data_IF_683271182199
#
_entry.id   IF_683271182199
#
_cell.length_a   1.000
_cell.length_b   1.000
_cell.length_c   1.000
_cell.angle_alpha   90.00
_cell.angle_beta   90.00
_cell.angle_gamma   90.00
#
_symmetry.space_group_name_H-M   'P 1'
#
loop_
_entity.id
_entity.type
_entity.pdbx_description
1 polymer ?
#
# COMPACT_ATOMS: atom_id res chain seq x y z
N UNK A 1 3.49 -19.34 7.93
CA UNK A 1 3.68 -17.90 8.17
C UNK A 1 2.33 -17.41 8.85
N UNK A 2 2.61 -17.12 9.74
CA UNK A 2 1.78 -16.79 10.87
C UNK A 2 0.63 -15.72 10.55
N UNK A 3 -0.54 -15.62 10.19
CA UNK A 3 -1.36 -14.89 9.87
C UNK A 3 -2.18 -13.82 11.06
N UNK A 4 -1.64 -14.68 12.09
CA UNK A 4 -2.11 -13.98 13.16
C UNK A 4 -2.01 -12.52 13.99
N UNK A 5 -1.19 -12.31 13.28
CA UNK A 5 -0.61 -10.93 13.02
C UNK A 5 -1.92 -9.58 12.72
N UNK A 6 -2.75 -10.29 11.28
CA UNK A 6 -3.74 -9.56 10.68
C UNK A 6 -4.91 -9.72 11.70
N UNK A 7 -5.39 -10.71 12.79
CA UNK A 7 -6.57 -10.68 13.24
C UNK A 7 -6.25 -10.49 14.88
N UNK A 8 -4.71 -9.94 15.29
CA UNK A 8 -5.12 -9.71 16.15
C UNK A 8 -5.93 -8.36 16.55
N UNK A 9 -6.70 -8.41 17.76
CA UNK A 9 -7.94 -6.74 18.65
C UNK A 9 -6.80 -5.80 18.33
N UNK A 10 -5.89 -5.85 19.21
CA UNK A 10 -4.88 -4.64 18.96
C UNK A 10 -4.73 -3.81 17.34
N UNK A 11 -4.91 -4.47 16.52
CA UNK A 11 -4.45 -4.09 15.30
C UNK A 11 -5.81 -3.65 14.32
N UNK A 12 -7.31 -4.47 14.73
CA UNK A 12 -8.68 -4.03 14.75
C UNK A 12 -8.54 -2.42 15.61
N UNK A 13 -8.74 -2.78 16.49
CA UNK A 13 -8.86 -1.61 17.33
C UNK A 13 -7.95 -0.30 16.48
N UNK A 14 -6.56 -0.73 16.61
CA UNK A 14 -5.92 0.32 16.46
C UNK A 14 -6.41 0.88 14.97
N UNK A 15 -6.84 0.56 13.73
CA UNK A 15 -7.79 0.44 12.43
C UNK A 15 -8.51 1.22 12.66
N UNK A 16 -9.42 0.62 13.60
CA UNK A 16 -10.95 1.57 14.09
C UNK A 16 -10.38 2.75 14.52
N UNK A 17 -9.77 3.23 15.28
CA UNK A 17 -9.32 4.54 16.22
C UNK A 17 -8.87 4.93 14.70
N UNK A 18 -7.59 5.16 14.18
CA UNK A 18 -7.13 5.65 12.70
C UNK A 18 -8.68 5.88 12.26
N UNK A 19 -9.62 5.26 11.61
CA UNK A 19 -10.19 5.74 10.86
C UNK A 19 -11.55 6.76 11.32
N UNK A 20 -11.85 6.70 12.70
CA UNK A 20 -12.22 8.00 13.70
C UNK A 20 -11.67 9.37 13.59
N UNK A 21 -9.88 9.21 13.73
CA UNK A 21 -9.51 10.35 13.68
C UNK A 21 -9.31 10.54 12.38
N UNK A 22 -9.26 10.15 11.42
CA UNK A 22 -9.52 10.56 9.97
C UNK A 22 -10.95 11.28 9.70
N UNK A 23 -11.68 10.47 10.25
CA UNK A 23 -13.34 11.48 10.55
C UNK A 23 -13.22 12.22 10.52
N UNK A 24 -13.18 12.69 12.27
CA UNK A 24 -12.94 13.75 12.79
C UNK A 24 -12.08 14.80 12.72
N UNK A 25 -11.03 14.85 11.72
CA UNK A 25 -10.30 15.62 11.16
C UNK A 25 -10.74 15.94 9.26
N UNK A 26 -11.93 15.31 9.21
CA UNK A 26 -11.92 15.69 8.04
C UNK A 26 -11.67 14.92 6.72
N UNK A 27 -10.44 14.03 6.91
CA UNK A 27 -9.88 13.95 5.44
C UNK A 27 -10.81 12.62 5.21
N UNK A 28 -11.46 12.07 5.48
CA UNK A 28 -12.42 11.02 5.38
C UNK A 28 -13.66 11.69 5.16
N UNK A 29 -14.43 12.67 4.39
CA UNK A 29 -15.69 12.94 3.69
C UNK A 29 -16.84 11.96 2.89
N UNK A 30 -15.84 11.22 2.68
CA UNK A 30 -17.11 10.36 1.59
C UNK A 30 -18.22 9.38 2.62
N UNK A 31 -19.48 9.72 2.38
CA UNK A 31 -20.39 9.19 3.35
C UNK A 31 -20.73 7.47 3.37
N UNK A 32 -20.19 6.77 2.21
CA UNK A 32 -20.28 5.51 2.40
C UNK A 32 -18.60 4.94 3.38
N UNK A 33 -17.63 6.01 3.52
CA UNK A 33 -16.71 5.02 4.12
C UNK A 33 -16.87 6.06 5.57
N UNK A 34 -17.34 6.82 5.54
CA UNK A 34 -17.79 7.38 7.08
C UNK A 34 -18.57 6.08 7.72
N UNK A 35 -19.63 5.49 7.59
CA UNK A 35 -20.50 4.30 8.11
C UNK A 35 -19.50 3.27 7.89
N UNK A 36 -18.70 3.25 7.22
CA UNK A 36 -17.84 1.70 7.08
C UNK A 36 -17.44 1.52 8.71
N UNK A 37 -18.20 -0.12 8.29
CA UNK A 37 -17.78 -0.96 9.94
C UNK A 37 -18.86 -0.92 10.87
N UNK A 38 -19.78 0.04 10.85
CA UNK A 38 -21.07 0.05 11.62
C UNK A 38 -22.01 -1.03 11.16
N UNK A 39 -22.49 -1.13 11.73
CA UNK A 39 -23.64 -2.76 12.52
C UNK A 39 -25.32 -2.06 11.84
N UNK A 40 -26.02 -2.34 10.99
CA UNK A 40 -27.37 -2.02 10.69
C UNK A 40 -27.93 -3.03 11.53
N UNK A 41 -28.83 -2.98 12.83
CA UNK A 41 -29.34 -4.02 13.46
C UNK A 41 -30.63 -3.49 12.31
N UNK A 42 -31.52 -4.86 12.04
CA UNK A 42 -32.68 -5.01 11.53
C UNK A 42 -33.36 -5.10 12.73
N UNK A 43 -34.76 -4.42 13.02
CA UNK A 43 -35.77 -4.75 14.49
C UNK A 43 -36.47 -6.10 14.81
N UNK A 44 -36.39 -6.91 13.51
CA UNK A 44 -37.35 -8.51 13.67
C UNK A 44 -35.98 -9.14 12.43
N UNK A 45 -35.12 -10.37 13.90
CA UNK A 45 -34.34 -10.69 13.45
C UNK A 45 -32.99 -10.59 13.20
N UNK A 46 -32.15 -11.59 14.17
CA UNK A 46 -30.71 -11.45 14.36
C UNK A 46 -29.20 -11.03 13.44
N UNK A 47 -30.09 -10.85 12.10
CA UNK A 47 -29.24 -10.16 11.32
C UNK A 47 -28.27 -9.18 11.56
N UNK A 48 -27.26 -9.02 12.03
CA UNK A 48 -26.26 -7.58 11.93
C UNK A 48 -25.15 -7.61 11.08
N UNK A 49 -26.27 -6.82 9.98
CA UNK A 49 -24.92 -6.29 8.81
C UNK A 49 -24.25 -5.67 9.13
N UNK A 50 -22.95 -5.42 8.90
CA UNK A 50 -21.78 -4.54 8.76
C UNK A 50 -21.41 -3.95 7.57
N UNK A 51 -21.87 -2.58 7.45
CA UNK A 51 -21.40 -1.81 6.06
C UNK A 51 -20.24 -2.34 5.97
N UNK A 52 -19.83 -2.29 4.65
CA UNK A 52 -18.81 -2.01 4.14
C UNK A 52 -18.90 -1.37 2.65
N UNK A 53 -17.45 -0.21 2.44
CA UNK A 53 -17.70 0.73 1.70
C UNK A 53 -16.86 0.31 0.72
N UNK A 54 -16.09 -0.90 0.49
CA UNK A 54 -14.93 -1.45 -0.59
C UNK A 54 -14.44 -0.32 -0.80
N UNK A 55 -14.21 0.43 -0.53
CA UNK A 55 -13.19 2.01 -0.97
C UNK A 55 -11.78 1.47 -0.31
N UNK A 56 -11.29 0.42 -0.61
CA UNK A 56 -10.03 0.32 -0.43
C UNK A 56 -8.56 0.87 -0.22
N UNK A 57 -8.98 2.08 -1.11
CA UNK A 57 -8.23 3.55 -1.32
C UNK A 57 -8.25 4.06 -0.45
N UNK A 58 -9.41 4.43 0.11
CA UNK A 58 -9.58 5.58 1.06
C UNK A 58 -9.99 5.05 2.40
N UNK A 59 -10.57 3.89 2.38
CA UNK A 59 -11.10 3.38 4.08
C UNK A 59 -9.96 2.62 4.79
N UNK A 60 -9.51 3.03 6.06
CA UNK A 60 -8.74 1.88 6.47
C UNK A 60 -9.00 0.58 6.78
N UNK A 61 -10.09 0.57 7.28
CA UNK A 61 -11.10 -0.60 7.60
C UNK A 61 -10.82 -1.99 6.24
N UNK A 62 -11.37 -1.29 5.41
CA UNK A 62 -11.38 -2.02 4.09
C UNK A 62 -9.96 -2.34 3.33
N UNK A 63 -8.76 -1.56 3.44
CA UNK A 63 -7.59 -1.42 3.01
C UNK A 63 -7.23 -2.96 4.10
N UNK A 64 -7.28 -2.77 4.80
CA UNK A 64 -6.81 -3.56 6.75
C UNK A 64 -7.45 -5.06 5.87
N UNK A 65 -8.72 -5.28 5.52
CA UNK A 65 -9.22 -6.00 5.45
C UNK A 65 -8.83 -6.96 4.27
N UNK A 66 -8.33 -6.41 3.34
CA UNK A 66 -8.60 -6.84 1.89
C UNK A 66 -6.46 -7.16 1.95
N UNK A 67 -5.74 -7.39 2.89
CA UNK A 67 -4.49 -7.13 2.59
C UNK A 67 -4.08 -8.40 2.97
N UNK A 68 -4.53 -9.59 4.00
CA UNK A 68 -4.11 -11.12 3.48
C UNK A 68 -4.20 -11.36 2.09
N UNK A 69 -5.16 -11.02 1.03
CA UNK A 69 -5.86 -11.58 0.24
C UNK A 69 -4.54 -11.26 -1.14
N UNK A 70 -4.21 -9.32 -0.90
CA UNK A 70 -2.97 -8.96 -1.75
C UNK A 70 -1.66 -9.53 -1.31
N UNK A 71 -1.38 -10.21 0.24
CA UNK A 71 -0.62 -10.43 0.34
C UNK A 71 -0.45 -12.12 -0.37
N UNK A 72 -0.92 -12.71 -0.29
CA UNK A 72 -1.38 -14.06 -0.66
C UNK A 72 -0.96 -13.84 -2.18
N UNK A 73 -1.34 -13.13 -2.84
CA UNK A 73 -1.39 -13.34 -4.11
C UNK A 73 0.06 -12.46 -5.09
N UNK A 74 0.58 -11.75 -3.78
CA UNK A 74 1.68 -11.30 -4.31
C UNK A 74 2.91 -12.57 -3.89
N UNK A 75 2.55 -13.57 -3.06
CA UNK A 75 3.48 -14.20 -2.38
C UNK A 75 3.35 -16.09 -3.62
N UNK A 76 2.18 -15.81 -3.97
CA UNK A 76 1.98 -16.43 -5.16
C UNK A 76 2.75 -16.34 -6.61
N UNK A 77 2.46 -14.98 -6.75
CA UNK A 77 3.37 -14.52 -7.57
C UNK A 77 4.68 -14.59 -7.86
N UNK A 78 5.21 -14.02 -6.77
CA UNK A 78 7.17 -14.81 -6.21
C UNK A 78 7.44 -16.05 -6.46
N UNK A 79 6.51 -17.04 -5.69
CA UNK A 79 6.87 -18.45 -5.76
C UNK A 79 6.60 -19.18 -7.36
N UNK A 80 5.80 -18.62 -8.45
CA UNK A 80 6.30 -18.61 -9.93
C UNK A 80 7.30 -18.36 -10.38
N UNK A 81 7.92 -17.02 -9.74
CA UNK A 81 9.00 -16.47 -10.35
C UNK A 81 10.11 -17.23 -10.10
N UNK A 82 10.51 -17.93 -8.70
CA UNK A 82 11.21 -18.44 -8.08
C UNK A 82 11.46 -20.09 -9.02
N UNK A 83 9.84 -20.84 -9.31
CA UNK A 83 10.03 -21.78 -10.03
C UNK A 83 10.47 -21.70 -11.08
N UNK A 84 10.45 -20.09 -11.93
CA UNK A 84 10.60 -20.24 -13.36
C UNK A 84 12.29 -19.72 -13.70
N UNK A 85 12.95 -20.07 -12.20
CA UNK A 85 14.22 -19.62 -12.33
C UNK A 85 14.40 -18.39 -12.58
N UNK A 86 13.65 -17.04 -12.09
CA UNK A 86 13.45 -15.57 -12.24
C UNK A 86 14.55 -15.33 -10.96
N UNK A 87 15.35 -14.20 -10.64
CA UNK A 87 15.81 -13.37 -9.98
C UNK A 87 15.06 -12.81 -9.53
N UNK A 88 14.73 -12.81 -8.39
CA UNK A 88 13.53 -11.12 -7.48
C UNK A 88 14.63 -9.94 -6.31
N UNK A 89 14.25 -8.75 -7.21
CA UNK A 89 14.93 -7.92 -6.96
C UNK A 89 14.22 -6.84 -6.15
N UNK A 90 14.33 -6.15 -4.84
CA UNK A 90 13.77 -4.97 -4.37
C UNK A 90 14.80 -3.73 -4.46
N UNK A 91 13.58 -2.71 -5.40
CA UNK A 91 14.19 -1.69 -6.23
C UNK A 91 13.43 -0.23 -5.25
N UNK A 92 14.33 0.13 -3.90
CA UNK A 92 13.83 1.49 -3.75
C UNK A 92 14.64 2.74 -4.18
N UNK A 93 12.99 3.62 -5.07
CA UNK A 93 13.15 4.22 -5.81
C UNK A 93 12.44 5.81 -4.51
N UNK A 94 13.76 6.62 -3.63
CA UNK A 94 13.89 7.84 -3.33
C UNK A 94 13.89 9.13 -3.91
N UNK A 95 13.23 10.15 -3.36
CA UNK A 95 13.46 11.10 -3.81
C UNK A 95 14.18 12.29 -3.13
N UNK A 96 14.59 13.14 -3.75
CA UNK A 96 15.95 14.00 -2.75
C UNK A 96 14.42 15.26 -2.95
N UNK A 97 14.45 15.43 -0.98
CA UNK A 97 13.42 16.19 -0.24
C UNK A 97 14.13 17.04 0.35
N UNK A 98 13.78 18.38 0.69
CA UNK A 98 14.13 19.37 2.02
C UNK A 98 13.19 18.82 3.38
N UNK A 99 13.60 19.62 4.36
CA UNK A 99 12.96 19.02 5.43
C UNK A 99 11.77 19.87 5.15
N UNK A 100 11.35 21.57 5.08
CA UNK A 100 9.89 22.35 4.70
C UNK A 100 9.87 21.83 3.58
N UNK A 101 9.91 19.94 2.60
CA UNK A 101 8.93 19.96 1.65
C UNK A 101 7.92 19.08 2.00
N UNK A 102 6.31 19.84 1.76
CA UNK A 102 5.11 19.67 2.13
C UNK A 102 5.11 17.88 1.56
N UNK A 103 4.74 16.47 2.50
CA UNK A 103 3.85 14.91 1.65
C UNK A 103 3.53 15.73 0.25
N UNK A 104 2.27 16.45 -0.27
CA UNK A 104 1.73 16.66 -1.28
C UNK A 104 2.88 17.07 -2.38
N UNK A 105 3.40 17.74 -1.88
CA UNK A 105 4.92 17.88 -3.35
C UNK A 105 5.40 16.54 -3.33
N UNK A 106 6.37 16.19 -2.26
CA UNK A 106 6.91 14.78 -2.32
C UNK A 106 6.04 13.41 -3.07
N UNK A 107 4.68 13.68 -2.81
CA UNK A 107 4.16 12.57 -3.48
C UNK A 107 3.52 12.76 -5.00
N UNK A 108 3.55 13.83 -5.74
CA UNK A 108 3.03 14.30 -6.65
C UNK A 108 4.64 14.18 -7.63
N UNK A 109 5.99 14.67 -6.88
CA UNK A 109 7.28 14.90 -7.39
C UNK A 109 7.22 13.21 -7.68
N UNK A 110 7.70 12.37 -6.56
CA UNK A 110 7.67 10.90 -6.65
C UNK A 110 6.37 9.85 -8.17
N UNK A 111 5.80 10.15 -7.70
CA UNK A 111 4.44 9.50 -8.74
C UNK A 111 4.80 10.08 -10.63
N UNK A 112 5.52 11.59 -10.61
CA UNK A 112 5.78 11.94 -11.41
C UNK A 112 7.35 11.48 -12.55
N UNK A 113 8.13 11.04 -11.58
CA UNK A 113 9.30 10.38 -11.76
C UNK A 113 9.11 9.17 -11.84
N UNK A 114 8.02 8.46 -11.30
CA UNK A 114 8.13 6.68 -11.24
C UNK A 114 7.18 6.71 -12.57
N UNK A 115 5.98 7.67 -13.41
CA UNK A 115 5.48 7.87 -14.05
C UNK A 115 6.54 7.80 -15.62
N UNK A 116 7.45 9.14 -15.16
CA UNK A 116 8.83 9.50 -16.52
C UNK A 116 9.51 7.79 -16.70
N UNK A 117 9.93 7.33 -15.51
CA UNK A 117 10.92 6.12 -15.22
C UNK A 117 9.69 4.85 -16.00
N UNK A 118 9.10 4.21 -15.90
CA UNK A 118 8.47 3.49 -16.15
C UNK A 118 7.80 3.17 -17.29
N UNK A 119 7.97 4.48 -18.32
CA UNK A 119 7.65 5.21 -20.16
C UNK A 119 9.20 5.44 -20.34
N UNK A 120 9.93 5.12 -19.94
CA UNK A 120 11.89 5.24 -20.71
C UNK A 120 12.13 3.99 -21.28
N UNK A 121 12.69 3.63 -22.02
CA UNK A 121 13.07 2.95 -22.80
C UNK A 121 13.79 1.71 -22.43
N UNK A 122 14.43 2.20 -21.23
CA UNK A 122 15.25 1.65 -20.53
C UNK A 122 14.33 0.35 -19.46
N UNK A 123 13.50 1.03 -19.22
CA UNK A 123 12.42 0.13 -18.28
C UNK A 123 11.13 -0.59 -18.98
N UNK A 124 11.25 -0.54 -20.24
CA UNK A 124 10.18 -1.44 -21.38
C UNK A 124 10.48 -3.02 -21.19
N UNK A 125 11.72 -2.98 -20.93
CA UNK A 125 11.88 -5.24 -20.60
C UNK A 125 11.73 -5.44 -18.96
N UNK A 126 11.39 -4.40 -18.06
CA UNK A 126 11.20 -4.35 -17.24
C UNK A 126 10.23 -4.59 -16.62
N UNK A 127 8.93 -3.92 -16.83
CA UNK A 127 7.57 -3.46 -16.71
C UNK A 127 6.88 -4.48 -16.63
N UNK A 128 7.05 -5.50 -17.37
CA UNK A 128 6.49 -6.78 -17.89
C UNK A 128 6.43 -7.68 -16.45
N UNK A 129 7.86 -7.51 -15.66
CA UNK A 129 8.32 -8.05 -14.42
C UNK A 129 7.90 -7.84 -13.03
N UNK A 130 7.30 -6.39 -13.19
CA UNK A 130 6.76 -5.73 -11.76
C UNK A 130 5.89 -6.49 -10.96
N UNK A 131 6.44 -7.48 -9.97
CA UNK A 131 4.93 -7.96 -8.99
C UNK A 131 4.26 -7.16 -7.95
N UNK A 132 5.04 -6.27 -7.38
CA UNK A 132 4.06 -5.57 -6.67
C UNK A 132 5.19 -3.87 -6.87
N UNK A 133 4.53 -2.53 -6.06
CA UNK A 133 5.03 -1.50 -5.95
C UNK A 133 4.23 -0.91 -4.62
N UNK A 134 4.98 -0.30 -3.87
CA UNK A 134 4.57 0.09 -2.38
C UNK A 134 4.89 0.90 -2.24
N UNK A 135 4.73 2.41 -1.99
CA UNK A 135 4.84 3.64 -1.57
C UNK A 135 4.78 3.68 0.08
N UNK A 136 6.12 4.01 0.56
CA UNK A 136 6.38 4.63 2.12
C UNK A 136 5.72 6.02 2.34
N UNK A 137 5.80 5.83 3.70
CA UNK A 137 6.49 7.39 3.88
C UNK A 137 6.30 7.45 5.31
N UNK A 138 7.90 8.13 5.70
CA UNK A 138 8.57 8.13 7.17
C UNK A 138 8.46 9.58 7.27
N UNK A 139 8.53 9.94 8.49
CA UNK A 139 8.50 11.40 8.89
C UNK A 139 9.61 11.72 10.38
N UNK A 140 10.38 12.27 10.11
CA UNK A 140 11.53 12.64 10.88
C UNK A 140 11.69 13.95 11.59
N UNK A 141 12.18 14.39 12.51
CA UNK A 141 12.15 15.59 12.93
C UNK A 141 13.53 16.50 12.93
N UNK A 142 14.18 15.64 12.20
CA UNK A 142 15.12 16.44 11.48
C UNK A 142 15.37 16.64 9.90
N UNK A 143 14.69 15.65 9.26
CA UNK A 143 14.49 15.79 7.70
C UNK A 143 12.81 15.68 7.52
N UNK A 144 11.80 16.06 8.23
CA UNK A 144 10.52 16.00 7.59
C UNK A 144 10.35 15.00 7.18
N UNK A 145 9.33 15.23 6.06
CA UNK A 145 8.54 13.62 5.39
C UNK A 145 10.05 13.22 4.63
N UNK A 146 9.94 12.13 4.62
CA UNK A 146 10.57 10.92 3.44
C UNK A 146 9.66 9.89 2.53
N UNK A 147 9.42 10.54 1.32
CA UNK A 147 8.53 9.57 0.56
C UNK A 147 8.95 8.21 -0.26
N UNK A 148 9.11 7.20 -0.30
CA UNK A 148 9.54 6.71 -1.11
C UNK A 148 8.87 5.37 -2.00
N UNK A 149 8.91 4.62 -2.71
CA UNK A 149 8.43 3.43 -3.79
C UNK A 149 9.62 1.86 -3.53
N UNK A 150 9.01 1.56 -2.67
CA UNK A 150 9.50 -0.08 -2.77
C UNK A 150 8.96 -0.91 -4.26
N UNK A 151 9.80 -1.29 -5.00
CA UNK A 151 9.34 -2.20 -6.05
C UNK A 151 9.67 -3.87 -6.14
N UNK A 152 9.46 -4.73 -6.17
CA UNK A 152 9.40 -6.20 -6.26
C UNK A 152 9.72 -6.57 -7.67
N UNK A 153 10.64 -6.79 -8.45
CA UNK A 153 11.00 -6.99 -9.67
C UNK A 153 11.42 -8.60 -10.05
N UNK A 154 10.88 -9.15 -10.73
CA UNK A 154 11.77 -10.54 -11.55
C UNK A 154 12.12 -10.24 -12.77
N UNK A 155 13.37 -10.56 -12.94
CA UNK A 155 14.43 -10.67 -14.32
C UNK A 155 14.81 -12.26 -14.56
N UNK A 156 15.18 -13.17 -15.87
CA UNK A 156 15.72 -13.86 -15.85
C UNK A 156 17.46 -13.24 -16.51
N UNK A 157 17.20 -12.09 -16.14
CA UNK A 157 19.26 -11.45 -16.38
C UNK A 157 20.46 -11.55 -15.03
N UNK A 158 20.81 -11.80 -14.85
CA UNK A 158 21.85 -11.22 -13.84
C UNK A 158 22.08 -9.82 -13.89
N UNK A 159 21.53 -9.14 -13.07
CA UNK A 159 22.13 -7.81 -13.00
C UNK A 159 23.42 -8.05 -12.42
N UNK A 160 24.61 -7.69 -13.00
CA UNK A 160 25.73 -7.20 -12.76
C UNK A 160 25.65 -6.37 -12.17
N UNK A 161 25.82 -5.25 -11.11
CA UNK A 161 26.33 -4.19 -10.70
C UNK A 161 27.67 -3.73 -11.62
N UNK A 162 27.08 -2.88 -12.06
CA UNK A 162 27.98 -1.55 -12.41
C UNK A 162 28.32 -0.90 -11.70
N UNK A 163 30.22 -1.10 -11.40
CA UNK A 163 30.83 -0.40 -10.64
C UNK A 163 30.47 1.15 -11.16
#
# INVERSE_FOLDING_TARGET
MNTDIFHSRFMRDYISSLHQVLIKNEIITNPKVIKCGQYLSREKGYIRYRIQCDKVKLCPRCKYRSAPERIQKMMSEQKVCLENQKNLFMVTLPIKHGKSDSLSSQVKKLRKSIAKFKNSRKWRGIRENTIATVFETTFGQDNGYHHHCHMIISTTSNITKTK
#
